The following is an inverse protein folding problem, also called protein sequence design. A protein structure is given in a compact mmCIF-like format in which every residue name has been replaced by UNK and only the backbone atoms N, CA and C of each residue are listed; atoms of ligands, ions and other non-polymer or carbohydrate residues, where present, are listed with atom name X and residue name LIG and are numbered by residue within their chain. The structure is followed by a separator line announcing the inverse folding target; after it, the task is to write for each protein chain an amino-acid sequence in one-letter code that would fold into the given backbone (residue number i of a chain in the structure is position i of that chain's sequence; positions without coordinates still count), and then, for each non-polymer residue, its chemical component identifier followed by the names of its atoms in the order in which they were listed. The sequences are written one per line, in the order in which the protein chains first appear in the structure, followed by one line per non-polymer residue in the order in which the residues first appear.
data_IF_736240064018
#
_entry.id   IF_736240064018
#
_cell.length_a   1.000
_cell.length_b   1.000
_cell.length_c   1.000
_cell.angle_alpha   90.00
_cell.angle_beta   90.00
_cell.angle_gamma   90.00
#
_symmetry.space_group_name_H-M   'P 1'
#
loop_
_entity.id
_entity.type
_entity.pdbx_description
1 polymer ?
#
# COMPACT_ATOMS: atom_id res chain seq x y z
N UNK A 1 -23.17 15.46 10.41
CA UNK A 1 -21.55 14.93 9.24
C UNK A 1 -21.29 16.33 8.99
N UNK A 2 -20.15 17.57 10.23
CA UNK A 2 -19.48 18.46 9.58
C UNK A 2 -18.08 18.29 9.83
N UNK A 3 -17.15 17.86 8.76
CA UNK A 3 -15.59 18.09 9.19
C UNK A 3 -15.12 16.65 8.54
N UNK A 4 -15.81 16.30 7.98
CA UNK A 4 -14.53 14.91 7.17
C UNK A 4 -14.24 15.69 5.89
N UNK A 5 -12.41 15.78 5.65
CA UNK A 5 -11.85 16.13 4.99
C UNK A 5 -12.03 15.18 3.51
N UNK A 6 -12.39 16.06 2.20
CA UNK A 6 -12.24 15.00 1.19
C UNK A 6 -11.37 15.71 0.43
N UNK A 7 -10.51 14.46 -0.67
CA UNK A 7 -9.46 14.85 -1.60
C UNK A 7 -9.28 13.16 -2.39
N UNK A 8 -9.15 14.26 -3.54
CA UNK A 8 -9.35 13.21 -4.71
C UNK A 8 -7.99 12.69 -5.59
N UNK A 9 -7.31 12.02 -5.67
CA UNK A 9 -5.56 11.66 -6.66
C UNK A 9 -5.68 10.72 -7.45
N UNK A 10 -5.51 11.05 -8.88
CA UNK A 10 -5.32 10.25 -9.70
C UNK A 10 -4.18 10.52 -10.45
N UNK A 11 -4.06 8.95 -10.67
CA UNK A 11 -2.68 8.78 -11.73
C UNK A 11 -2.79 7.59 -12.60
N UNK A 12 -2.06 7.40 -13.38
CA UNK A 12 -2.01 6.45 -14.56
C UNK A 12 -0.59 5.75 -14.54
N UNK A 13 -1.04 4.21 -15.37
CA UNK A 13 0.43 2.92 -15.29
C UNK A 13 -0.26 2.09 -16.62
N UNK A 14 0.58 2.32 -16.71
CA UNK A 14 1.14 1.52 -18.23
C UNK A 14 1.22 0.19 -17.88
N UNK A 15 0.51 -0.96 -17.33
CA UNK A 15 1.29 -1.90 -16.68
C UNK A 15 2.15 -2.82 -17.51
N UNK A 16 1.70 -2.90 -18.92
CA UNK A 16 2.60 -3.52 -19.95
C UNK A 16 3.93 -3.13 -20.06
N UNK A 17 3.99 -1.70 -19.49
CA UNK A 17 5.19 -1.11 -19.98
C UNK A 17 6.64 -1.75 -18.38
N UNK A 18 5.83 -2.02 -17.00
CA UNK A 18 6.56 -2.12 -16.61
C UNK A 18 7.65 -3.46 -16.61
N UNK A 19 9.02 -3.36 -16.13
CA UNK A 19 10.12 -4.32 -15.56
C UNK A 19 9.18 -5.67 -15.50
N UNK A 20 10.13 -6.62 -16.28
CA UNK A 20 9.23 -8.03 -15.98
C UNK A 20 9.43 -8.68 -14.49
N UNK A 21 10.41 -7.73 -13.95
CA UNK A 21 11.23 -8.10 -12.73
C UNK A 21 10.17 -7.48 -11.33
N UNK A 22 9.43 -6.68 -11.68
CA UNK A 22 8.09 -6.02 -10.68
C UNK A 22 6.95 -6.70 -10.63
N UNK A 23 6.65 -7.51 -9.73
CA UNK A 23 5.53 -8.31 -9.43
C UNK A 23 4.85 -7.34 -8.77
N UNK A 24 4.47 -6.32 -7.66
CA UNK A 24 3.90 -5.74 -6.55
C UNK A 24 3.70 -4.40 -6.91
N UNK A 25 2.99 -3.62 -6.75
CA UNK A 25 2.47 -1.92 -7.04
C UNK A 25 1.48 -1.98 -5.97
N UNK A 26 2.16 -1.34 -5.05
CA UNK A 26 1.50 -0.97 -3.48
C UNK A 26 1.14 0.79 -3.81
N UNK A 27 -0.14 1.05 -3.25
CA UNK A 27 -0.82 2.54 -3.39
C UNK A 27 -1.15 2.33 -1.88
N UNK A 28 -0.13 3.67 -1.40
CA UNK A 28 0.02 4.24 -0.05
C UNK A 28 -0.78 5.42 0.40
N UNK A 29 -1.68 5.86 1.36
CA UNK A 29 -1.74 7.15 1.43
C UNK A 29 -1.13 7.74 2.56
N UNK A 30 -0.16 9.10 2.95
CA UNK A 30 0.74 9.59 3.98
C UNK A 30 0.10 10.96 3.69
N UNK A 31 0.32 11.62 5.54
CA UNK A 31 0.28 12.88 5.93
C UNK A 31 1.45 13.53 5.17
N UNK A 32 1.17 14.61 4.41
CA UNK A 32 2.57 15.39 3.47
C UNK A 32 2.90 16.15 4.80
N UNK A 33 2.64 16.61 5.37
CA UNK A 33 2.75 17.91 6.29
C UNK A 33 2.15 17.73 8.27
N UNK A 34 1.09 17.05 7.93
CA UNK A 34 -0.01 16.67 9.15
C UNK A 34 0.91 15.51 9.92
N UNK A 35 0.28 15.95 11.24
CA UNK A 35 0.43 14.62 12.13
C UNK A 35 -0.23 13.26 11.66
N UNK A 36 -0.86 13.39 11.08
CA UNK A 36 -2.06 12.32 10.72
C UNK A 36 -3.14 12.44 9.54
N UNK A 37 -3.05 11.34 8.71
CA UNK A 37 -4.58 11.39 7.67
C UNK A 37 -5.93 11.04 8.80
N UNK A 38 -6.29 11.17 9.68
CA UNK A 38 -7.74 10.87 10.36
C UNK A 38 -8.32 12.00 10.12
N UNK A 39 -8.12 12.65 9.13
CA UNK A 39 -9.76 13.52 8.65
C UNK A 39 -10.45 12.93 7.56
N UNK A 40 -9.26 11.94 6.79
CA UNK A 40 -9.35 11.09 5.19
C UNK A 40 -10.04 9.74 5.92
N UNK A 41 -11.77 10.03 6.61
CA UNK A 41 -12.52 8.81 7.14
C UNK A 41 -12.99 7.63 6.23
N UNK A 42 -13.27 8.24 5.02
CA UNK A 42 -13.90 7.41 3.97
C UNK A 42 -12.56 7.31 2.89
N UNK A 43 -11.92 6.13 2.96
CA UNK A 43 -11.24 5.24 2.30
C UNK A 43 -11.74 5.36 0.36
N UNK A 44 -11.42 5.53 -0.55
CA UNK A 44 -12.17 5.37 -2.04
C UNK A 44 -10.95 4.87 -2.83
N UNK A 45 -10.47 3.66 -3.28
CA UNK A 45 -9.91 3.45 -4.35
C UNK A 45 -10.92 2.69 -5.80
N UNK A 46 -10.40 3.55 -6.85
CA UNK A 46 -11.08 2.89 -7.98
C UNK A 46 -9.64 2.71 -8.98
N UNK A 47 -9.85 1.48 -9.21
CA UNK A 47 -9.46 1.16 -10.82
C UNK A 47 -9.98 1.03 -12.12
N UNK A 48 -9.49 1.90 -12.96
CA UNK A 48 -10.56 1.73 -14.26
C UNK A 48 -9.65 1.79 -15.57
N UNK A 49 -10.17 1.38 -16.76
CA UNK A 49 -9.51 1.00 -17.82
C UNK A 49 -9.39 2.51 -18.33
N UNK A 50 -8.39 3.19 -18.97
CA UNK A 50 -8.10 4.58 -19.65
C UNK A 50 -8.44 4.22 -20.90
N UNK A 51 -8.58 3.02 -21.18
CA UNK A 51 -8.76 2.89 -22.74
C UNK A 51 -10.36 3.00 -22.84
N UNK A 52 -11.30 2.66 -21.95
CA UNK A 52 -12.18 2.52 -21.49
C UNK A 52 -12.88 3.65 -20.32
N UNK A 53 -13.24 5.07 -20.29
CA UNK A 53 -13.61 5.78 -19.44
C UNK A 53 -14.66 5.64 -18.22
N UNK A 54 -15.32 4.75 -19.04
CA UNK A 54 -16.34 4.06 -18.22
C UNK A 54 -16.43 2.94 -17.58
N UNK A 55 -15.26 2.10 -18.15
CA UNK A 55 -15.63 0.51 -17.26
C UNK A 55 -14.26 1.07 -16.13
N UNK A 56 -15.31 0.63 -15.18
CA UNK A 56 -14.56 0.51 -13.36
C UNK A 56 -14.11 -0.49 -13.65
N UNK A 57 -12.81 -1.41 -13.52
CA UNK A 57 -12.31 -2.59 -13.32
C UNK A 57 -12.71 -3.24 -11.88
N UNK A 58 -12.26 -2.07 -11.22
CA UNK A 58 -13.07 -2.62 -9.52
C UNK A 58 -12.81 -1.59 -8.49
N UNK A 59 -13.88 -1.54 -7.73
CA UNK A 59 -13.49 -0.41 -6.49
C UNK A 59 -13.30 -0.84 -4.99
N UNK A 60 -12.56 -0.08 -4.29
CA UNK A 60 -12.41 -0.87 -2.84
C UNK A 60 -13.07 0.78 -2.25
N UNK A 61 -13.89 0.31 -0.83
CA UNK A 61 -14.14 1.49 0.11
C UNK A 61 -13.63 0.62 1.53
N UNK A 62 -13.35 1.89 2.40
CA UNK A 62 -13.21 1.33 3.37
C UNK A 62 -12.50 2.70 4.16
N UNK A 63 -13.08 2.18 6.04
CA UNK A 63 -13.00 2.82 6.49
C UNK A 63 -11.75 3.01 7.69
N UNK A 64 -11.02 4.09 7.73
CA UNK A 64 -9.58 3.88 8.60
C UNK A 64 -10.22 4.03 9.69
N UNK A 65 -9.57 2.20 10.29
CA UNK A 65 -9.96 1.32 11.97
C UNK A 65 -8.92 2.75 13.10
N UNK A 66 -7.96 2.73 12.85
CA UNK A 66 -6.97 3.34 13.45
C UNK A 66 -6.35 4.48 12.77
N UNK A 67 -5.79 5.34 13.72
CA UNK A 67 -4.90 6.61 14.28
C UNK A 67 -3.63 6.02 13.52
N UNK A 68 -3.13 6.96 12.57
CA UNK A 68 -1.85 6.92 11.47
C UNK A 68 -2.22 7.73 10.87
N UNK A 69 -0.29 8.13 10.66
CA UNK A 69 0.22 8.98 9.50
C UNK A 69 0.71 8.28 7.98
N UNK A 70 0.36 7.29 7.70
CA UNK A 70 -0.07 6.50 6.53
C UNK A 70 -0.83 5.45 6.50
N UNK A 71 -1.54 4.78 5.58
CA UNK A 71 -2.38 3.68 5.59
C UNK A 71 -1.64 3.14 3.74
N UNK A 72 -1.78 2.05 4.03
CA UNK A 72 -1.73 0.88 2.52
C UNK A 72 -3.10 0.77 2.67
N UNK A 73 -3.50 1.26 1.12
CA UNK A 73 -4.78 1.31 0.59
C UNK A 73 -4.96 -0.29 -0.07
N UNK A 74 -4.16 -0.41 -1.10
CA UNK A 74 -4.34 -1.38 -1.75
C UNK A 74 -2.90 -1.73 -2.47
N UNK A 75 -2.95 -3.20 -3.17
CA UNK A 75 -2.18 -3.37 -3.86
C UNK A 75 -2.28 -3.79 -5.61
N UNK A 76 -1.54 -3.70 -6.26
CA UNK A 76 -2.14 -4.34 -7.80
C UNK A 76 -0.57 -5.87 -7.58
N UNK A 77 -0.96 -6.53 -8.08
CA UNK A 77 0.30 -8.14 -7.65
C UNK A 77 0.17 -9.07 -9.40
N UNK A 78 0.77 -9.58 -9.76
CA UNK A 78 0.99 -10.64 -10.45
C UNK A 78 0.50 -11.60 -9.99
N UNK A 79 -0.49 -12.58 -10.18
CA UNK A 79 -0.76 -14.18 -9.77
C UNK A 79 0.37 -14.65 -10.57
N UNK A 80 0.38 -16.40 -10.33
CA UNK A 80 0.72 -17.13 -11.29
C UNK A 80 0.70 -17.72 -12.76
N UNK A 81 -0.28 -17.08 -13.25
CA UNK A 81 0.32 -16.28 -14.69
C UNK A 81 0.46 -15.20 -15.18
N UNK A 82 1.24 -14.75 -14.36
CA UNK A 82 1.27 -13.29 -14.51
C UNK A 82 0.38 -12.09 -14.25
N UNK A 83 -0.94 -12.11 -14.44
CA UNK A 83 -2.27 -11.31 -14.77
C UNK A 83 -2.38 -10.62 -13.17
N UNK A 84 -2.62 -9.36 -13.93
CA UNK A 84 -2.74 -8.45 -12.57
C UNK A 84 -3.81 -8.34 -12.05
N UNK A 85 -4.09 -8.94 -10.68
CA UNK A 85 -5.08 -8.68 -9.49
C UNK A 85 -4.55 -7.71 -8.79
N UNK A 86 -6.19 -7.19 -8.41
CA UNK A 86 -6.01 -5.95 -6.94
C UNK A 86 -6.51 -6.58 -6.01
N UNK A 87 -5.79 -6.06 -4.99
CA UNK A 87 -5.74 -6.79 -3.07
C UNK A 87 -6.30 -5.69 -2.82
N UNK A 88 -7.02 -5.31 -2.20
CA UNK A 88 -7.77 -4.14 -0.68
C UNK A 88 -7.03 -4.49 0.47
N UNK A 89 -6.48 -3.63 1.17
CA UNK A 89 -6.22 -3.30 2.27
C UNK A 89 -6.58 -1.80 3.41
N UNK A 90 -6.83 -2.05 4.46
CA UNK A 90 -7.51 -0.90 5.33
C UNK A 90 -6.31 -0.42 6.15
N UNK A 91 -4.78 -1.18 6.40
CA UNK A 91 -3.79 -1.01 7.22
C UNK A 91 -2.80 0.18 7.62
N UNK A 92 -3.26 1.00 8.59
CA UNK A 92 -2.36 2.19 9.36
C UNK A 92 -0.91 1.62 9.53
N UNK A 93 -0.24 2.49 9.23
CA UNK A 93 0.89 2.47 9.37
C UNK A 93 1.43 3.97 10.46
N UNK A 94 2.37 4.19 11.08
CA UNK A 94 3.29 5.43 11.84
C UNK A 94 3.94 5.94 11.26
N UNK A 95 4.14 5.63 9.86
CA UNK A 95 5.50 6.36 8.84
C UNK A 95 4.38 7.85 8.50
N UNK A 96 5.16 8.60 7.43
CA UNK A 96 4.65 9.26 7.03
C UNK A 96 5.52 9.58 5.39
N UNK A 97 4.73 10.67 4.72
CA UNK A 97 5.55 11.38 3.26
C UNK A 97 7.28 11.66 3.51
N UNK A 98 7.46 11.87 4.59
CA UNK A 98 9.31 12.26 5.41
C UNK A 98 9.50 10.61 5.47
N UNK A 99 8.98 10.13 6.08
CA UNK A 99 9.70 8.99 6.60
C UNK A 99 8.95 7.43 5.97
N UNK A 100 8.93 7.23 5.26
CA UNK A 100 8.31 5.76 4.52
C UNK A 100 8.35 4.44 4.86
N UNK A 101 10.02 4.53 6.16
CA UNK A 101 10.49 3.28 6.69
C UNK A 101 9.61 2.44 7.27
N UNK A 102 8.30 2.78 8.29
CA UNK A 102 7.11 1.59 8.54
C UNK A 102 6.40 1.14 7.28
N UNK A 103 6.37 1.99 6.96
CA UNK A 103 5.11 1.42 5.46
C UNK A 103 6.36 0.58 4.59
N UNK A 104 6.89 0.77 4.25
CA UNK A 104 8.32 0.00 3.64
C UNK A 104 8.24 -1.87 4.53
N UNK A 105 8.53 -1.37 5.88
CA UNK A 105 8.75 -2.52 6.42
C UNK A 105 7.58 -3.43 6.96
N UNK A 106 6.11 -2.98 6.29
CA UNK A 106 4.74 -3.43 6.16
C UNK A 106 4.80 -4.06 4.50
N UNK A 107 4.87 -3.75 3.79
CA UNK A 107 5.13 -3.87 2.22
C UNK A 107 5.79 -5.12 2.30
N UNK A 108 7.01 -4.98 2.81
CA UNK A 108 8.03 -6.33 3.25
C UNK A 108 7.44 -7.16 3.52
N UNK A 109 6.68 -7.45 4.68
CA UNK A 109 6.04 -8.05 5.35
C UNK A 109 5.16 -9.17 4.24
N UNK A 110 4.17 -8.15 3.62
CA UNK A 110 3.08 -8.72 2.75
C UNK A 110 3.64 -9.41 1.81
N UNK A 111 4.71 -9.09 0.95
CA UNK A 111 5.50 -9.57 -0.32
C UNK A 111 6.08 -10.89 0.64
N UNK A 112 6.61 -10.89 1.69
CA UNK A 112 7.54 -12.51 1.98
C UNK A 112 6.26 -13.28 2.32
N UNK A 113 5.43 -12.87 2.74
CA UNK A 113 4.03 -13.92 2.95
C UNK A 113 3.55 -14.00 1.44
N UNK A 114 3.56 -13.73 0.34
CA UNK A 114 3.34 -14.28 -0.81
C UNK A 114 4.17 -14.63 -1.76
N UNK A 115 5.40 -14.50 -1.60
CA UNK A 115 6.20 -14.65 -2.25
C UNK A 115 7.44 -15.23 -1.62
N UNK A 116 7.90 -16.80 -2.03
CA UNK A 116 8.61 -18.26 -1.23
C UNK A 116 10.09 -17.32 -1.75
N UNK A 117 10.09 -16.32 -2.71
CA UNK A 117 11.64 -16.10 -2.94
C UNK A 117 11.52 -14.39 -2.32
N UNK A 118 12.92 -14.42 -1.17
CA UNK A 118 12.85 -13.34 -0.75
C UNK A 118 13.91 -12.28 -2.14
N UNK A 119 12.62 -11.46 -2.26
CA UNK A 119 13.01 -10.01 -3.51
C UNK A 119 13.98 -9.43 -3.10
N UNK A 120 15.09 -9.15 -3.77
CA UNK A 120 15.73 -7.82 -3.05
C UNK A 120 15.44 -6.57 -3.82
N UNK A 121 15.59 -5.73 -2.56
CA UNK A 121 14.78 -4.22 -2.87
C UNK A 121 15.86 -3.08 -3.26
N UNK A 122 15.98 -2.87 -4.66
CA UNK A 122 17.18 -1.93 -5.01
C UNK A 122 17.61 -0.58 -4.45
N UNK A 123 17.19 -0.18 -3.04
CA UNK A 123 17.30 0.78 -2.53
C UNK A 123 17.32 1.01 -0.98
N UNK A 124 17.61 -0.68 -0.39
CA UNK A 124 17.80 -0.61 0.73
C UNK A 124 19.27 -0.01 1.07
N UNK A 125 19.67 1.20 2.16
CA UNK A 125 20.78 1.46 2.60
C UNK A 125 21.09 0.58 3.61
N UNK A 126 22.57 -0.01 3.89
CA UNK A 126 23.00 -0.33 4.93
C UNK A 126 22.45 -0.61 6.31
N UNK A 127 22.35 0.48 6.66
CA UNK A 127 21.61 0.79 7.99
C UNK A 127 20.37 0.57 8.05
N UNK A 128 19.70 -0.31 6.99
CA UNK A 128 18.04 -0.72 7.26
C UNK A 128 18.35 -2.43 7.64
N UNK A 129 19.17 -3.06 7.56
CA UNK A 129 20.02 -4.23 7.56
C UNK A 129 19.77 -4.72 9.10
N UNK A 130 20.36 -3.87 9.67
CA UNK A 130 20.31 -3.34 11.50
C UNK A 130 18.79 -3.14 12.10
N UNK A 131 18.09 -2.73 11.60
CA UNK A 131 16.89 -2.02 12.05
C UNK A 131 15.61 -3.09 12.43
N UNK A 132 15.72 -4.18 11.21
CA UNK A 132 14.64 -5.26 11.19
C UNK A 132 14.62 -6.36 12.10
N UNK A 133 16.62 -6.41 12.58
CA UNK A 133 16.50 -7.29 13.41
C UNK A 133 16.52 -6.87 14.96
N UNK A 134 16.02 -5.65 15.20
CA UNK A 134 15.82 -4.94 16.67
C UNK A 134 14.24 -4.67 16.25
N UNK A 135 13.64 -4.14 15.54
CA UNK A 135 12.09 -3.87 15.61
C UNK A 135 11.36 -5.23 15.43
N UNK A 136 11.43 -6.30 15.23
CA UNK A 136 10.56 -7.49 14.59
C UNK A 136 9.62 -7.86 16.01
N UNK A 137 9.50 -6.88 17.14
CA UNK A 137 9.18 -7.36 18.15
C UNK A 137 8.22 -7.14 18.77
N UNK A 138 7.33 -5.45 18.48
CA UNK A 138 6.47 -4.66 18.58
C UNK A 138 5.13 -4.23 18.52
N UNK A 139 5.11 -4.08 17.38
CA UNK A 139 4.08 -3.33 16.52
C UNK A 139 3.36 -3.46 15.18
N UNK A 140 3.17 -5.16 14.88
CA UNK A 140 2.09 -5.04 13.39
C UNK A 140 0.62 -5.39 13.98
N UNK A 141 -0.06 -5.08 12.92
CA UNK A 141 -1.05 -5.10 13.13
C UNK A 141 -1.22 -6.84 12.80
N UNK A 142 -2.52 -7.59 13.12
CA UNK A 142 -2.74 -8.93 12.44
C UNK A 142 -3.08 -8.36 11.41
N UNK A 143 -2.97 -9.59 10.43
CA UNK A 143 -2.97 -9.12 8.45
C UNK A 143 -4.57 -9.60 8.45
N UNK A 144 -5.71 -9.63 7.57
CA UNK A 144 -6.72 -10.62 7.67
C UNK A 144 -6.65 -12.00 6.85
N UNK A 145 -6.63 -12.62 7.20
CA UNK A 145 -6.61 -14.28 6.91
C UNK A 145 -6.96 -14.17 5.00
N UNK A 146 -5.55 -14.87 4.42
CA UNK A 146 -5.33 -14.91 3.01
C UNK A 146 -6.53 -16.16 2.53
N UNK A 147 -7.11 -15.65 1.35
CA UNK A 147 -7.96 -16.49 0.73
C UNK A 147 -7.57 -17.64 0.07
#
# INVERSE_FOLDING_TARGET
DEGASEGTQAFEVQLDRLPSSVTDLYITLSAATGPDIQEFTRLQVIVKDVEDSGHEITSFKTRMAKMGSAALMCNLAKDQDGMWDLQTYGTASIGNAKDYQPALLLLRKLQEERHSKKVQWPHMPASYRERETSQSLHVLPRLPPSR
#
